data_IF_150274356358
#
_entry.id   IF_150274356358
#
_cell.length_a   1.000
_cell.length_b   1.000
_cell.length_c   1.000
_cell.angle_alpha   90.00
_cell.angle_beta   90.00
_cell.angle_gamma   90.00
#
_symmetry.space_group_name_H-M   'P 1'
#
loop_
_entity.id
_entity.type
_entity.pdbx_description
1 polymer ?
#
# COMPACT_ATOMS: atom_id res chain seq x y z
N UNK A 1 26.63 -77.26 -30.41
CA UNK A 1 27.89 -76.88 -30.60
C UNK A 1 27.79 -75.22 -30.03
N UNK A 2 28.60 -75.25 -29.02
CA UNK A 2 29.19 -74.00 -28.66
C UNK A 2 30.03 -73.04 -29.38
N UNK A 3 29.22 -71.66 -29.24
CA UNK A 3 30.63 -70.32 -28.96
C UNK A 3 30.40 -69.13 -28.86
N UNK A 4 30.07 -68.30 -28.21
CA UNK A 4 31.08 -67.71 -27.86
C UNK A 4 31.38 -66.08 -28.59
N UNK A 5 31.09 -65.14 -28.69
CA UNK A 5 31.93 -64.38 -28.09
C UNK A 5 31.44 -62.68 -28.02
N UNK A 6 30.58 -62.50 -26.62
CA UNK A 6 31.81 -61.45 -25.61
C UNK A 6 31.37 -60.38 -26.05
N UNK A 7 30.05 -58.96 -25.33
CA UNK A 7 30.36 -57.97 -25.44
C UNK A 7 30.52 -57.71 -24.24
N UNK A 8 31.38 -56.69 -23.76
CA UNK A 8 31.53 -56.13 -22.67
C UNK A 8 30.24 -55.13 -22.21
N UNK A 9 29.94 -54.96 -20.91
CA UNK A 9 28.96 -53.80 -20.37
C UNK A 9 29.16 -52.81 -19.80
N UNK A 10 28.36 -52.16 -18.88
CA UNK A 10 28.61 -50.86 -18.05
C UNK A 10 27.44 -49.45 -18.64
N UNK A 11 26.99 -48.67 -18.02
CA UNK A 11 26.44 -48.83 -17.03
C UNK A 11 24.82 -48.50 -17.09
N UNK A 12 23.73 -49.11 -16.44
CA UNK A 12 22.40 -48.42 -16.23
C UNK A 12 22.59 -48.40 -14.69
N UNK A 13 22.16 -47.23 -14.44
CA UNK A 13 21.57 -46.89 -13.13
C UNK A 13 19.63 -46.37 -13.51
N UNK A 14 18.98 -46.96 -13.41
CA UNK A 14 17.48 -46.57 -13.18
C UNK A 14 17.12 -45.90 -11.75
N UNK A 15 16.07 -45.23 -11.85
CA UNK A 15 14.93 -44.67 -11.33
C UNK A 15 14.75 -45.73 -10.44
N UNK A 16 14.50 -45.01 -8.99
CA UNK A 16 13.84 -45.69 -7.73
C UNK A 16 13.65 -44.63 -7.05
N UNK A 17 12.08 -44.62 -6.15
CA UNK A 17 11.80 -44.25 -4.96
C UNK A 17 11.28 -45.16 -4.60
N UNK A 18 11.52 -45.32 -3.38
CA UNK A 18 10.22 -45.22 -2.24
C UNK A 18 10.49 -44.55 -1.13
N UNK A 19 8.98 -44.08 -0.32
CA UNK A 19 8.99 -44.37 0.84
C UNK A 19 9.79 -45.55 1.99
N UNK A 20 10.91 -45.23 2.97
CA UNK A 20 11.02 -45.95 4.19
C UNK A 20 11.10 -45.15 5.43
N UNK A 21 10.52 -45.75 6.42
CA UNK A 21 10.23 -45.52 7.68
C UNK A 21 11.61 -45.67 8.40
N UNK A 22 11.99 -44.89 9.64
CA UNK A 22 12.98 -45.25 10.42
C UNK A 22 12.66 -45.23 11.76
N UNK A 23 12.59 -46.30 12.62
CA UNK A 23 12.21 -46.83 14.28
C UNK A 23 12.28 -45.62 14.89
N UNK A 24 11.91 -45.58 16.34
CA UNK A 24 12.34 -45.19 17.51
C UNK A 24 13.49 -46.23 18.09
N UNK A 25 13.98 -45.61 19.31
CA UNK A 25 14.39 -44.82 20.38
C UNK A 25 15.66 -44.65 20.87
N UNK A 26 15.80 -43.90 21.81
CA UNK A 26 15.07 -43.52 22.70
C UNK A 26 16.00 -42.46 23.64
N UNK A 27 14.86 -41.78 23.89
CA UNK A 27 14.89 -40.28 24.66
C UNK A 27 16.12 -40.28 25.96
N UNK A 28 16.42 -39.27 26.22
CA UNK A 28 17.59 -39.70 26.67
C UNK A 28 17.31 -37.57 27.57
N UNK A 29 16.51 -37.84 29.04
CA UNK A 29 16.24 -36.63 29.30
C UNK A 29 17.47 -36.02 29.60
N UNK A 30 17.59 -34.77 28.49
CA UNK A 30 18.86 -33.75 29.44
C UNK A 30 18.56 -33.50 30.84
N UNK A 31 19.01 -33.37 32.34
CA UNK A 31 19.13 -33.31 33.36
C UNK A 31 18.73 -31.43 33.37
N UNK A 32 19.01 -30.73 32.56
CA UNK A 32 19.28 -29.22 32.78
C UNK A 32 17.79 -28.78 32.16
N UNK A 33 16.72 -29.60 32.38
CA UNK A 33 15.20 -28.69 32.64
C UNK A 33 15.41 -27.46 33.57
N UNK A 34 15.99 -26.66 33.41
CA UNK A 34 16.01 -25.49 34.42
C UNK A 34 15.26 -24.55 33.13
N UNK A 35 14.07 -24.14 33.59
CA UNK A 35 12.72 -23.44 33.40
C UNK A 35 13.32 -21.62 33.16
N UNK A 36 13.03 -20.99 31.88
CA UNK A 36 12.27 -19.87 32.09
C UNK A 36 13.47 -18.51 32.49
N UNK A 37 13.57 -17.42 31.59
CA UNK A 37 12.46 -16.51 30.85
C UNK A 37 13.61 -16.17 30.00
N UNK A 38 12.77 -15.82 28.66
CA UNK A 38 13.66 -15.07 27.44
C UNK A 38 12.87 -13.61 28.02
N UNK A 39 14.00 -12.66 28.68
CA UNK A 39 13.39 -11.02 28.60
C UNK A 39 12.56 -10.73 27.53
N UNK A 40 11.53 -10.96 27.92
CA UNK A 40 10.30 -9.46 26.74
C UNK A 40 11.03 -8.82 27.04
N UNK A 41 11.62 -7.64 26.10
CA UNK A 41 12.11 -6.61 26.45
C UNK A 41 10.83 -5.50 25.66
N UNK A 42 10.31 -5.65 27.13
CA UNK A 42 8.90 -4.32 26.94
C UNK A 42 9.30 -3.62 25.97
N UNK A 43 9.42 -3.04 24.71
CA UNK A 43 9.44 -2.10 24.12
C UNK A 43 8.37 -1.04 24.89
N UNK A 44 8.68 -0.25 25.49
CA UNK A 44 7.99 1.04 25.84
C UNK A 44 7.80 1.61 24.63
N UNK A 45 6.10 1.80 24.27
CA UNK A 45 5.30 2.61 23.83
C UNK A 45 6.04 3.84 23.93
N UNK A 46 6.89 4.31 23.19
CA UNK A 46 6.73 5.46 23.53
C UNK A 46 5.77 6.51 23.34
N UNK A 47 4.46 7.12 23.38
CA UNK A 47 3.51 7.47 23.57
C UNK A 47 4.69 9.13 22.32
N UNK A 48 5.04 9.01 21.09
CA UNK A 48 5.45 9.66 20.32
C UNK A 48 4.10 10.96 20.23
N UNK A 49 4.70 12.28 21.17
CA UNK A 49 3.98 13.13 20.40
C UNK A 49 4.10 13.55 19.23
N UNK A 50 3.06 13.28 18.13
CA UNK A 50 3.12 13.17 17.22
C UNK A 50 3.00 14.97 16.71
N UNK A 51 4.03 15.65 16.25
CA UNK A 51 4.26 16.88 15.74
C UNK A 51 2.85 16.79 15.79
N UNK A 52 2.22 17.97 15.29
CA UNK A 52 0.49 18.45 15.30
C UNK A 52 0.91 19.30 13.39
N UNK A 53 1.20 17.79 12.64
CA UNK A 53 1.55 17.63 11.09
C UNK A 53 0.34 18.61 10.47
N UNK A 54 0.17 19.60 10.48
CA UNK A 54 -0.90 20.59 10.15
C UNK A 54 -0.68 20.16 8.93
N UNK A 55 -2.55 19.66 7.77
CA UNK A 55 -1.92 19.34 7.00
C UNK A 55 -1.74 20.80 6.00
N UNK A 56 -0.69 20.49 4.89
CA UNK A 56 -0.20 21.61 4.25
C UNK A 56 -1.09 21.69 2.92
N UNK A 57 -2.42 22.53 3.20
CA UNK A 57 -3.22 23.00 2.12
C UNK A 57 -2.85 24.15 1.45
N UNK A 58 -2.79 23.59 -0.05
CA UNK A 58 -2.73 25.05 -0.80
C UNK A 58 -4.02 25.98 -0.99
N UNK A 59 -4.19 26.88 -1.08
CA UNK A 59 -5.18 28.17 -1.98
C UNK A 59 -5.14 27.28 -3.63
N UNK A 60 -6.10 27.26 -4.03
CA UNK A 60 -6.19 27.50 -5.98
C UNK A 60 -5.77 29.13 -6.42
N UNK A 61 -4.39 29.43 -7.33
CA UNK A 61 -4.17 30.49 -7.68
C UNK A 61 -5.52 30.99 -8.37
N UNK A 62 -5.55 32.33 -7.99
CA UNK A 62 -6.61 33.33 -8.89
C UNK A 62 -6.61 33.02 -10.90
N UNK A 63 -5.04 33.08 -10.98
CA UNK A 63 -5.02 32.78 -12.29
C UNK A 63 -4.81 31.09 -12.95
N UNK A 64 -5.28 30.30 -11.77
CA UNK A 64 -5.44 29.27 -12.61
C UNK A 64 -6.06 28.54 -13.85
N UNK A 65 -6.09 27.99 -14.25
CA UNK A 65 -6.80 27.69 -15.82
C UNK A 65 -6.36 26.12 -16.05
N UNK A 66 -6.92 25.23 -15.60
CA UNK A 66 -7.20 23.93 -15.74
C UNK A 66 -8.25 23.01 -15.27
N UNK A 67 -7.98 21.87 -14.85
CA UNK A 67 -8.29 20.97 -14.79
C UNK A 67 -7.62 20.48 -12.74
N UNK A 68 -8.80 20.32 -12.11
CA UNK A 68 -7.93 19.25 -10.45
C UNK A 68 -9.09 18.53 -10.38
N UNK A 69 -8.77 17.75 -9.58
CA UNK A 69 -10.02 16.21 -8.84
C UNK A 69 -10.21 16.82 -7.45
N UNK A 70 -11.54 16.90 -7.39
CA UNK A 70 -11.75 16.37 -5.90
C UNK A 70 -12.06 15.28 -5.42
N UNK A 71 -11.25 15.46 -4.50
CA UNK A 71 -11.58 13.95 -4.00
C UNK A 71 -12.53 13.89 -2.77
N UNK A 72 -12.71 14.78 -1.79
CA UNK A 72 -14.21 15.13 -0.83
C UNK A 72 -14.32 16.33 -0.82
N UNK A 73 -15.66 16.70 0.23
CA UNK A 73 -16.15 17.50 -0.19
C UNK A 73 -17.02 17.47 1.42
N UNK A 74 -16.78 18.22 2.06
CA UNK A 74 -16.94 18.10 3.86
C UNK A 74 -18.08 19.10 3.82
N UNK A 75 -18.66 19.23 5.47
CA UNK A 75 -19.51 20.67 5.47
C UNK A 75 -18.38 21.13 6.24
N UNK A 76 -17.62 20.86 7.45
CA UNK A 76 -16.57 21.15 7.94
C UNK A 76 -15.35 20.97 7.72
N UNK A 77 -14.48 21.07 8.23
CA UNK A 77 -12.58 21.18 7.51
C UNK A 77 -12.47 19.77 8.36
N UNK A 78 -12.05 18.69 7.54
CA UNK A 78 -11.84 17.80 8.20
C UNK A 78 -10.31 17.87 9.24
N UNK A 79 -10.19 16.82 10.30
CA UNK A 79 -9.32 16.69 11.20
C UNK A 79 -7.52 16.84 10.68
N UNK A 80 -6.62 17.08 11.02
CA UNK A 80 -5.63 17.05 10.94
C UNK A 80 -4.89 15.31 10.52
N UNK A 81 -5.52 14.84 11.74
CA UNK A 81 -5.12 13.07 10.97
C UNK A 81 -6.07 12.39 9.96
N UNK A 82 -6.48 12.76 9.29
CA UNK A 82 -7.76 12.40 7.97
C UNK A 82 -6.40 11.96 7.18
N UNK A 83 -7.09 10.70 6.51
CA UNK A 83 -5.98 10.15 5.91
C UNK A 83 -5.85 10.38 4.65
N UNK A 84 -6.69 11.45 4.31
CA UNK A 84 -6.30 11.66 2.86
C UNK A 84 -5.04 12.74 3.18
N UNK A 85 -4.72 13.34 4.02
CA UNK A 85 -3.54 14.19 4.56
C UNK A 85 -2.32 13.36 4.21
N UNK A 86 -2.57 12.24 4.76
CA UNK A 86 -0.95 11.13 4.81
C UNK A 86 -0.99 10.71 3.75
N UNK A 87 -2.42 10.23 2.86
CA UNK A 87 -2.26 9.55 1.54
C UNK A 87 -2.03 10.39 0.55
N UNK A 88 -2.37 11.73 0.64
CA UNK A 88 -1.59 12.84 -0.27
C UNK A 88 -1.31 14.17 -0.18
N UNK A 89 0.27 14.31 0.32
CA UNK A 89 0.33 15.30 0.63
C UNK A 89 0.35 17.00 -0.12
N UNK A 90 -0.16 16.72 -0.98
CA UNK A 90 -0.14 18.07 -1.90
C UNK A 90 -2.02 18.06 -1.98
N UNK A 91 -2.60 18.79 -1.34
CA UNK A 91 -3.72 18.64 -1.16
C UNK A 91 -4.33 20.52 -1.49
N UNK A 92 -5.47 20.55 -2.51
CA UNK A 92 -5.58 22.11 -2.49
C UNK A 92 -7.31 22.20 -1.59
N UNK A 93 -6.84 23.17 -0.92
CA UNK A 93 -8.72 23.47 -0.20
C UNK A 93 -9.31 24.56 -0.32
N UNK A 94 -10.83 24.54 -0.77
CA UNK A 94 -11.11 25.66 -1.34
C UNK A 94 -12.64 25.77 -0.70
N UNK A 95 -12.84 26.81 0.09
CA UNK A 95 -14.35 26.98 0.56
C UNK A 95 -14.92 27.46 -0.29
N UNK A 96 -16.22 26.52 -0.32
CA UNK A 96 -17.18 26.76 -1.50
C UNK A 96 -18.37 27.43 -0.79
N UNK A 97 -19.60 28.27 -1.84
CA UNK A 97 -20.65 29.40 -1.38
C UNK A 97 -21.46 28.48 -0.10
N UNK A 98 -21.94 27.48 0.06
CA UNK A 98 -22.38 26.80 0.95
C UNK A 98 -21.84 26.13 2.01
N UNK A 99 -20.57 27.03 2.59
CA UNK A 99 -19.30 26.85 3.41
C UNK A 99 -18.73 25.88 3.72
N UNK A 100 -19.65 24.92 3.05
CA UNK A 100 -18.63 23.22 2.68
C UNK A 100 -16.77 23.54 2.22
N UNK A 101 -16.44 22.81 2.49
CA UNK A 101 -14.73 22.88 1.90
C UNK A 101 -14.57 21.59 0.67
N UNK A 102 -13.79 21.86 0.05
CA UNK A 102 -13.72 21.09 -1.14
C UNK A 102 -11.73 21.01 -1.05
N UNK A 103 -11.77 19.78 -0.84
CA UNK A 103 -10.20 19.01 -1.47
C UNK A 103 -9.72 18.43 -2.15
N UNK A 104 -8.97 19.31 -3.06
CA UNK A 104 -9.12 19.00 -4.33
C UNK A 104 -7.33 18.69 -4.51
N UNK A 105 -7.11 17.24 -5.24
CA UNK A 105 -5.48 16.99 -5.81
C UNK A 105 -4.93 17.36 -7.17
N UNK A 106 -3.70 17.12 -7.56
CA UNK A 106 -3.00 17.84 -8.48
C UNK A 106 -3.49 19.01 -9.13
N UNK A 107 -2.94 19.23 -10.58
CA UNK A 107 -2.76 20.00 -11.18
C UNK A 107 -2.78 19.65 -13.01
N UNK A 108 -4.18 19.82 -13.77
CA UNK A 108 -3.96 18.85 -14.86
C UNK A 108 -4.23 20.15 -16.29
N UNK A 109 -3.90 20.16 -16.91
CA UNK A 109 -4.10 21.24 -18.23
C UNK A 109 -5.27 20.24 -19.40
N UNK A 110 -5.48 19.05 -19.05
CA UNK A 110 -6.65 18.62 -19.88
C UNK A 110 -7.45 17.63 -19.05
N UNK A 111 -8.84 17.75 -19.48
CA UNK A 111 -9.61 16.98 -19.17
C UNK A 111 -9.07 15.69 -19.01
N UNK A 112 -8.96 14.64 -20.08
CA UNK A 112 -8.77 13.62 -20.17
C UNK A 112 -7.17 12.82 -19.33
N UNK A 113 -6.37 13.76 -19.02
CA UNK A 113 -5.59 13.51 -18.09
C UNK A 113 -5.88 13.16 -16.77
N UNK A 114 -6.80 14.47 -16.48
CA UNK A 114 -7.44 14.60 -15.21
C UNK A 114 -8.64 12.95 -14.86
N UNK A 115 -9.07 12.65 -15.86
CA UNK A 115 -9.92 11.80 -15.79
C UNK A 115 -9.18 10.38 -15.71
N UNK A 116 -8.47 10.27 -16.54
CA UNK A 116 -7.58 9.06 -16.23
C UNK A 116 -7.00 8.80 -15.35
N UNK A 117 -6.12 9.46 -14.26
CA UNK A 117 -5.77 9.76 -13.21
C UNK A 117 -7.19 9.33 -12.24
N UNK A 118 -8.05 9.87 -12.49
CA UNK A 118 -9.24 9.70 -11.37
C UNK A 118 -9.90 7.87 -11.54
N UNK A 119 -10.06 7.87 -13.14
CA UNK A 119 -10.14 6.46 -12.87
C UNK A 119 -9.36 5.01 -12.49
N UNK A 120 -7.54 5.57 -13.09
CA UNK A 120 -6.87 4.70 -12.34
C UNK A 120 -6.48 4.43 -10.84
N UNK A 121 -6.29 5.70 -10.19
CA UNK A 121 -5.94 5.54 -8.59
C UNK A 121 -6.96 5.94 -7.98
N UNK A 122 -7.83 7.07 -8.02
CA UNK A 122 -8.47 7.85 -6.76
C UNK A 122 -10.16 6.75 -7.02
N UNK A 123 -10.54 6.38 -8.20
CA UNK A 123 -12.02 5.85 -7.87
C UNK A 123 -12.01 4.59 -7.04
N UNK A 124 -11.51 3.96 -7.25
CA UNK A 124 -10.59 2.97 -6.13
C UNK A 124 -11.50 2.85 -4.60
N UNK A 125 -10.23 4.00 -4.24
CA UNK A 125 -10.34 4.49 -2.79
C UNK A 125 -11.67 5.87 -2.35
N UNK A 126 -12.18 6.60 -3.64
CA UNK A 126 -13.05 7.57 -3.29
C UNK A 126 -13.71 7.64 -4.79
N UNK A 127 -14.97 6.82 -4.48
CA UNK A 127 -15.85 6.78 -5.71
C UNK A 127 -16.83 7.83 -6.01
N UNK A 128 -16.58 8.89 -4.78
CA UNK A 128 -17.68 9.91 -5.10
C UNK A 128 -16.19 10.89 -5.69
N UNK A 129 -15.10 11.07 -5.96
CA UNK A 129 -14.22 12.14 -6.98
C UNK A 129 -14.52 12.11 -8.04
N UNK A 130 -14.10 13.87 -7.89
CA UNK A 130 -15.12 14.22 -9.93
C UNK A 130 -13.73 15.09 -10.43
N UNK A 131 -13.46 15.26 -11.85
CA UNK A 131 -13.12 16.28 -11.82
C UNK A 131 -13.67 17.35 -11.96
N UNK A 132 -12.76 18.67 -11.46
CA UNK A 132 -13.53 20.03 -11.47
C UNK A 132 -12.81 21.03 -12.85
N UNK A 133 -12.92 21.15 -13.53
CA UNK A 133 -12.28 22.77 -14.13
C UNK A 133 -12.41 23.91 -13.94
N UNK A 134 -11.60 24.81 -13.91
CA UNK A 134 -10.93 25.96 -13.30
C UNK A 134 -10.31 26.84 -14.81
N UNK A 135 -11.44 27.84 -14.48
CA UNK A 135 -10.73 28.93 -16.00
C UNK A 135 -10.58 30.39 -15.01
N UNK A 136 -9.48 30.89 -15.23
CA UNK A 136 -8.91 31.91 -14.41
C UNK A 136 -9.46 32.02 -13.12
N UNK A 137 -8.75 31.10 -12.25
CA UNK A 137 -9.42 31.42 -11.04
C UNK A 137 -10.63 30.38 -10.38
N UNK A 138 -11.54 30.71 -11.47
CA UNK A 138 -13.04 30.45 -11.35
C UNK A 138 -13.39 29.00 -11.51
N UNK A 139 -14.22 28.37 -10.58
CA UNK A 139 -14.64 26.98 -10.52
C UNK A 139 -15.75 26.97 -11.62
N UNK A 140 -15.79 26.37 -12.82
CA UNK A 140 -16.30 26.14 -13.80
C UNK A 140 -17.60 24.58 -14.14
N UNK A 141 -16.81 24.07 -13.00
CA UNK A 141 -17.43 22.26 -12.89
C UNK A 141 -16.83 21.49 -14.14
#
# INVERSE_FOLDING_TARGET
MNSRDTIPPQEEENFDSPFGASEYQPYNPDPFADKKESPSKIIQAQKVEVEDHKPRLYKVPESYTGFKIEIKKAPKPLSASHDIFFQHGNLFAEKLQDESISYMLGAFSNADEANLFLSDFLIKRYPEARVVEYKAGSRLY
#
